data_IF_817151071167
#
_entry.id   IF_817151071167
#
_cell.length_a   1.000
_cell.length_b   1.000
_cell.length_c   1.000
_cell.angle_alpha   90.00
_cell.angle_beta   90.00
_cell.angle_gamma   90.00
#
_symmetry.space_group_name_H-M   'P 1'
#
loop_
_entity.id
_entity.type
_entity.pdbx_description
1 polymer ?
#
# COMPACT_ATOMS: atom_id res chain seq x y z
N UNK A 1 17.06 5.78 35.38
CA UNK A 1 16.35 6.40 33.98
C UNK A 1 16.46 5.72 32.68
N UNK A 2 15.44 4.93 32.37
CA UNK A 2 15.14 4.46 31.46
C UNK A 2 15.51 5.86 29.90
N UNK A 3 15.81 5.56 29.19
CA UNK A 3 16.15 6.29 27.75
C UNK A 3 15.23 5.02 26.77
N UNK A 4 14.27 5.72 26.79
CA UNK A 4 13.45 5.35 25.62
C UNK A 4 14.07 6.01 24.58
N UNK A 5 14.58 5.08 23.93
CA UNK A 5 15.26 5.42 22.16
C UNK A 5 13.75 5.78 21.57
N UNK A 6 13.44 6.73 21.48
CA UNK A 6 12.83 7.21 20.09
C UNK A 6 13.41 6.12 18.95
N UNK A 7 12.18 5.21 18.42
CA UNK A 7 12.21 4.22 17.24
C UNK A 7 12.72 5.10 16.09
N UNK A 8 13.96 5.24 15.53
CA UNK A 8 14.48 6.10 14.73
C UNK A 8 12.93 5.67 13.08
N UNK A 9 12.79 7.05 12.91
CA UNK A 9 11.43 7.02 11.78
C UNK A 9 12.46 6.61 10.60
N UNK A 10 11.41 5.77 9.52
CA UNK A 10 11.74 5.29 8.23
C UNK A 10 11.81 6.10 7.33
N UNK A 11 12.57 6.29 6.34
CA UNK A 11 12.88 7.19 5.40
C UNK A 11 12.77 6.93 4.31
N UNK A 12 12.79 7.81 2.86
CA UNK A 12 13.15 7.30 1.56
C UNK A 12 14.90 6.50 1.80
N UNK A 13 15.40 7.26 2.52
CA UNK A 13 17.03 6.89 2.35
C UNK A 13 17.41 5.68 2.89
N UNK A 14 16.55 5.36 4.04
CA UNK A 14 16.24 4.17 4.64
C UNK A 14 16.21 2.86 3.92
N UNK A 15 15.34 3.21 3.03
CA UNK A 15 14.43 2.34 2.64
C UNK A 15 15.79 1.54 1.24
N UNK A 16 16.17 3.01 0.76
CA UNK A 16 17.55 3.44 0.12
C UNK A 16 18.89 1.97 0.49
N UNK A 17 18.50 2.50 1.76
CA UNK A 17 20.24 2.17 2.31
C UNK A 17 19.83 0.16 2.58
N UNK A 18 18.50 -0.35 3.16
CA UNK A 18 18.12 -1.40 2.85
C UNK A 18 18.24 -2.27 1.96
N UNK A 19 18.19 -1.81 0.62
CA UNK A 19 17.51 -2.30 -0.51
C UNK A 19 20.00 -2.52 -0.91
N UNK A 20 20.78 -1.47 -0.60
CA UNK A 20 21.62 -2.00 -0.49
C UNK A 20 22.96 -3.04 0.08
N UNK A 21 22.42 -2.77 1.23
CA UNK A 21 22.74 -3.92 2.55
C UNK A 21 21.75 -5.56 2.17
N UNK A 22 20.34 -5.66 1.17
CA UNK A 22 20.08 -6.36 0.92
C UNK A 22 19.26 -6.69 2.29
N UNK A 23 18.42 -6.32 3.34
CA UNK A 23 17.66 -6.16 3.72
C UNK A 23 16.53 -5.95 3.17
N UNK A 24 15.40 -6.87 3.68
CA UNK A 24 13.47 -6.64 2.98
C UNK A 24 13.13 -6.23 4.11
N UNK A 25 12.37 -5.28 2.63
CA UNK A 25 11.31 -4.17 3.30
C UNK A 25 10.25 -4.94 3.68
N UNK A 26 9.91 -4.57 4.30
CA UNK A 26 8.18 -5.32 5.05
C UNK A 26 6.97 -4.39 4.54
N UNK A 27 6.10 -3.97 4.25
CA UNK A 27 5.21 -3.41 3.87
C UNK A 27 3.76 -3.74 3.84
N UNK A 28 2.76 -3.12 4.58
CA UNK A 28 1.38 -3.72 4.85
C UNK A 28 0.89 -2.19 4.30
N UNK A 29 -0.44 -2.50 3.86
CA UNK A 29 -1.46 -1.66 3.94
C UNK A 29 -2.41 -1.28 5.49
N UNK A 30 -2.54 0.23 5.87
CA UNK A 30 -3.45 0.37 6.66
C UNK A 30 -4.40 1.48 6.55
N UNK A 31 -6.01 1.33 7.12
CA UNK A 31 -6.87 2.47 6.61
C UNK A 31 -7.47 3.50 8.14
N UNK A 32 -6.93 2.86 9.07
CA UNK A 32 -7.53 3.54 9.83
C UNK A 32 -6.87 3.41 11.27
N UNK A 33 -6.53 4.52 12.32
CA UNK A 33 -5.83 5.14 13.54
C UNK A 33 -5.50 3.40 14.38
N UNK A 34 -6.55 2.14 15.03
CA UNK A 34 -6.08 1.21 15.33
C UNK A 34 -5.30 0.43 14.64
N UNK A 35 -5.56 -0.25 13.56
CA UNK A 35 -4.90 -1.04 12.71
C UNK A 35 -3.26 -0.43 12.47
N UNK A 36 -3.43 0.79 12.23
CA UNK A 36 -2.06 1.48 11.59
C UNK A 36 -1.01 1.65 13.20
N UNK A 37 -1.91 1.60 14.38
CA UNK A 37 -0.93 1.38 15.32
C UNK A 37 -0.40 0.17 15.85
N UNK A 38 -1.23 -1.26 15.42
CA UNK A 38 -0.48 -2.09 15.44
C UNK A 38 0.01 -2.61 15.01
N UNK A 39 0.39 -2.23 12.98
CA UNK A 39 0.87 -2.22 12.04
C UNK A 39 2.66 -1.44 12.65
N UNK A 40 2.58 -0.55 12.83
CA UNK A 40 3.84 -0.18 12.58
C UNK A 40 4.48 -0.39 14.42
N UNK A 41 3.72 -0.38 15.46
CA UNK A 41 4.09 -1.81 16.82
C UNK A 41 4.71 -2.86 16.42
N UNK A 42 4.32 -3.57 15.57
CA UNK A 42 4.50 -4.69 14.69
C UNK A 42 6.06 -4.74 13.71
N UNK A 43 6.55 -3.58 13.73
CA UNK A 43 7.86 -2.89 13.26
C UNK A 43 7.73 -2.91 11.42
N UNK A 44 6.47 -3.08 11.16
CA UNK A 44 6.62 -3.12 9.72
C UNK A 44 7.57 -1.77 9.14
N UNK A 45 7.66 -1.58 7.80
CA UNK A 45 9.06 -0.28 7.67
C UNK A 45 7.69 0.56 6.69
N UNK A 46 6.98 0.29 6.12
CA UNK A 46 6.23 1.04 5.01
C UNK A 46 4.74 1.00 5.31
N UNK A 47 3.96 2.18 5.62
CA UNK A 47 2.19 1.53 5.76
C UNK A 47 2.00 1.96 4.19
N UNK A 48 0.93 1.60 3.58
CA UNK A 48 0.31 2.06 2.36
C UNK A 48 -0.98 2.30 2.68
N UNK A 49 -1.13 3.74 2.65
CA UNK A 49 -2.79 4.16 2.66
C UNK A 49 -3.43 3.87 0.81
N UNK A 50 -3.61 2.55 0.94
CA UNK A 50 -3.80 2.30 -0.61
C UNK A 50 -5.34 2.47 -1.31
N UNK A 51 -5.75 2.34 -2.26
CA UNK A 51 -7.10 2.79 -2.92
C UNK A 51 -7.64 1.67 -3.05
N UNK A 52 -6.96 0.56 -2.74
CA UNK A 52 -7.69 -0.78 -1.96
C UNK A 52 -8.72 -0.75 -1.10
N UNK A 53 -8.52 0.88 -0.14
CA UNK A 53 -9.62 1.20 0.88
C UNK A 53 -10.88 0.70 0.39
N UNK A 54 -11.05 1.18 -1.02
CA UNK A 54 -12.32 0.85 -1.70
C UNK A 54 -13.09 -0.40 -1.90
N UNK A 55 -12.03 -1.37 -1.91
CA UNK A 55 -12.45 -2.62 -1.54
C UNK A 55 -12.79 -3.31 -0.38
N UNK A 56 -11.83 -2.97 -0.11
CA UNK A 56 -12.05 -3.46 2.40
C UNK A 56 -12.81 -2.74 2.79
N UNK A 57 -12.79 -1.49 2.80
CA UNK A 57 -13.33 -0.30 3.56
C UNK A 57 -15.03 -0.02 3.41
N UNK A 58 -15.32 0.42 1.88
CA UNK A 58 -16.34 0.65 1.31
C UNK A 58 -17.40 -0.56 0.65
N UNK A 59 -16.43 -1.60 0.76
CA UNK A 59 -17.23 -2.62 0.06
C UNK A 59 -17.36 -2.31 -1.86
N UNK A 60 -16.67 -1.48 -2.39
CA UNK A 60 -16.64 -1.73 -3.60
C UNK A 60 -16.54 -2.50 -4.20
N UNK A 61 -16.68 -3.07 -5.52
CA UNK A 61 -15.83 -3.99 -6.61
C UNK A 61 -14.21 -3.56 -6.88
N UNK A 62 -14.22 -2.42 -7.26
CA UNK A 62 -12.94 -1.96 -7.92
C UNK A 62 -12.22 -0.93 -6.61
N UNK A 63 -10.98 -0.17 -7.38
CA UNK A 63 -10.16 0.43 -6.69
C UNK A 63 -11.15 2.12 -7.42
N UNK A 64 -11.73 2.08 -8.62
CA UNK A 64 -12.00 3.45 -8.58
C UNK A 64 -12.49 4.02 -8.12
N UNK A 65 -14.23 3.98 -7.35
CA UNK A 65 -14.41 4.69 -6.70
C UNK A 65 -14.43 5.50 -5.54
N UNK A 66 -13.30 5.32 -4.97
CA UNK A 66 -12.26 6.11 -3.74
C UNK A 66 -12.26 7.37 -4.38
N UNK A 67 -12.31 8.01 -3.20
CA UNK A 67 -11.93 9.78 -3.69
C UNK A 67 -10.59 10.03 -3.07
N UNK A 68 -10.19 11.63 -3.52
CA UNK A 68 -9.26 11.65 -2.72
C UNK A 68 -9.13 12.49 -1.28
N UNK A 69 -10.65 12.76 -1.28
CA UNK A 69 -11.06 12.98 -0.08
C UNK A 69 -11.51 12.07 1.49
N UNK A 70 -11.68 11.05 0.94
CA UNK A 70 -11.75 9.55 1.52
C UNK A 70 -10.28 9.42 1.35
N UNK A 71 -9.31 8.86 0.43
CA UNK A 71 -7.70 8.94 0.72
C UNK A 71 -7.26 10.07 1.89
N UNK A 72 -7.81 10.99 1.81
CA UNK A 72 -7.20 12.05 2.78
C UNK A 72 -7.47 11.74 4.57
N UNK A 73 -8.59 11.46 4.02
CA UNK A 73 -9.28 10.91 5.96
C UNK A 73 -8.49 10.04 6.02
N UNK A 74 -8.50 8.82 5.44
CA UNK A 74 -7.46 7.30 6.01
C UNK A 74 -6.21 7.68 6.42
N UNK A 75 -5.55 8.55 5.03
CA UNK A 75 -4.41 9.07 5.71
C UNK A 75 -4.27 9.77 6.81
N UNK A 76 -4.86 10.60 7.01
CA UNK A 76 -4.80 11.42 8.55
C UNK A 76 -4.72 10.33 9.35
N UNK A 77 -5.80 9.40 9.73
CA UNK A 77 -5.82 8.57 10.36
C UNK A 77 -4.74 7.81 10.64
N UNK A 78 -4.43 7.53 9.34
CA UNK A 78 -2.89 6.20 9.70
C UNK A 78 -1.56 7.01 9.90
N UNK A 79 -1.64 8.46 9.78
CA UNK A 79 -0.25 9.10 9.91
C UNK A 79 -0.30 10.00 11.57
N UNK A 80 -1.46 10.40 12.42
CA UNK A 80 -1.67 9.94 13.91
C UNK A 80 -1.19 8.67 14.68
N UNK A 81 -1.02 7.79 13.80
CA UNK A 81 -1.08 6.21 14.31
C UNK A 81 0.88 6.05 14.27
N UNK A 82 1.18 6.20 13.12
CA UNK A 82 2.49 5.79 12.74
C UNK A 82 3.59 6.63 13.49
N UNK A 83 4.47 5.84 14.01
CA UNK A 83 5.44 6.77 15.04
C UNK A 83 7.03 6.33 14.18
N UNK A 84 6.87 5.13 13.88
CA UNK A 84 8.14 4.53 13.03
C UNK A 84 8.26 4.13 11.62
N UNK A 85 7.24 3.53 10.71
CA UNK A 85 6.97 3.10 9.13
C UNK A 85 7.01 4.39 8.42
N UNK A 86 7.45 4.72 7.18
CA UNK A 86 7.17 5.26 6.47
C UNK A 86 5.88 5.54 5.89
N UNK A 87 4.83 6.34 6.04
CA UNK A 87 3.49 6.27 5.08
C UNK A 87 2.92 7.24 4.35
N UNK A 88 2.58 5.93 2.71
CA UNK A 88 2.85 6.79 1.79
C UNK A 88 0.95 6.28 1.15
N UNK A 89 0.53 7.25 0.55
CA UNK A 89 -0.74 7.36 0.09
C UNK A 89 -0.93 7.18 -1.25
N UNK A 90 -1.64 6.56 -1.80
CA UNK A 90 -1.95 6.14 -3.27
C UNK A 90 -3.07 7.55 -3.94
N UNK A 91 -2.79 7.86 -4.58
CA UNK A 91 -3.32 8.80 -5.62
C UNK A 91 -4.76 7.98 -6.50
N UNK A 92 -5.65 8.50 -6.11
CA UNK A 92 -6.75 7.85 -6.33
C UNK A 92 -7.21 7.86 -8.14
N UNK A 93 -7.87 7.27 -8.67
CA UNK A 93 -8.20 7.36 -10.19
C UNK A 93 -9.10 8.44 -10.28
N UNK A 94 -8.32 9.01 -11.16
CA UNK A 94 -9.07 10.57 -11.83
C UNK A 94 -7.95 11.80 -11.02
N UNK A 95 -6.88 11.44 -10.57
CA UNK A 95 -6.61 12.53 -9.89
C UNK A 95 -5.37 12.85 -10.45
N UNK A 96 -4.30 12.16 -10.78
CA UNK A 96 -3.57 12.19 -12.13
C UNK A 96 -3.22 11.75 -13.67
N UNK A 97 -4.33 11.32 -14.07
CA UNK A 97 -3.95 10.39 -15.02
C UNK A 97 -4.34 11.82 -15.84
N UNK A 98 -5.35 12.89 -15.97
CA UNK A 98 -5.70 13.81 -16.43
C UNK A 98 -4.79 14.88 -16.96
N UNK A 99 -3.78 15.10 -16.12
CA UNK A 99 -2.64 16.24 -16.31
C UNK A 99 -1.70 16.42 -15.33
N UNK A 100 -0.55 16.63 -15.66
CA UNK A 100 0.85 16.81 -14.44
C UNK A 100 0.23 18.15 -13.12
N UNK A 101 -0.68 19.22 -13.97
CA UNK A 101 -1.07 20.35 -12.59
C UNK A 101 -1.77 19.92 -11.35
N UNK A 102 -2.92 19.10 -12.19
CA UNK A 102 -4.12 18.32 -11.03
C UNK A 102 -3.22 17.25 -10.48
N UNK A 103 -2.19 16.48 -11.17
CA UNK A 103 -1.66 15.58 -10.16
C UNK A 103 -0.57 16.00 -8.38
N UNK A 104 -0.05 17.21 -9.50
CA UNK A 104 0.45 17.81 -8.25
C UNK A 104 -0.68 18.72 -7.37
N UNK A 105 -1.61 19.16 -7.75
CA UNK A 105 -2.55 19.68 -6.70
C UNK A 105 -3.19 18.53 -5.60
N UNK A 106 -3.69 17.29 -6.29
CA UNK A 106 -3.75 16.03 -5.68
C UNK A 106 -2.76 15.61 -4.55
N UNK A 107 -1.56 15.86 -5.10
CA UNK A 107 -0.46 15.54 -4.20
C UNK A 107 -0.56 16.33 -2.98
N UNK A 108 -0.03 17.63 -3.15
CA UNK A 108 0.23 18.62 -2.46
C UNK A 108 -1.46 18.08 -1.12
N UNK A 109 -2.33 17.88 -1.60
CA UNK A 109 -3.71 18.02 -0.98
C UNK A 109 -3.23 16.81 0.48
N UNK A 110 -3.09 15.78 -0.47
CA UNK A 110 -2.26 14.60 0.52
C UNK A 110 -1.49 14.78 0.99
N UNK A 111 -0.38 15.38 1.28
CA UNK A 111 0.62 15.62 1.75
C UNK A 111 0.44 16.84 2.85
N UNK A 112 -0.34 17.56 3.01
CA UNK A 112 -0.28 19.04 3.62
C UNK A 112 -1.88 18.72 4.62
N UNK A 113 -2.66 17.83 3.49
CA UNK A 113 -3.87 17.77 4.65
C UNK A 113 -4.41 16.24 5.49
N UNK A 114 -2.73 15.51 5.46
CA UNK A 114 -2.79 13.69 5.74
C UNK A 114 -1.56 14.32 6.65
N UNK A 115 -0.54 14.85 6.29
CA UNK A 115 1.06 14.51 6.84
C UNK A 115 1.77 13.31 6.37
N UNK A 116 1.55 13.09 5.39
CA UNK A 116 2.04 11.75 5.10
C UNK A 116 3.20 12.13 4.20
N UNK A 117 4.06 11.00 4.36
CA UNK A 117 5.46 11.14 3.86
C UNK A 117 5.67 11.30 2.57
N UNK A 118 4.79 10.35 1.12
CA UNK A 118 5.01 10.23 0.15
C UNK A 118 3.73 9.83 -0.56
N UNK A 119 3.44 9.52 -2.13
CA UNK A 119 2.49 9.40 -2.81
C UNK A 119 2.71 7.98 -3.20
N UNK A 120 2.08 7.44 -3.98
CA UNK A 120 2.11 6.83 -4.74
C UNK A 120 1.22 6.86 -6.06
N UNK A 121 1.52 6.45 -7.16
CA UNK A 121 0.65 6.45 -8.53
C UNK A 121 1.28 5.23 -9.20
N UNK A 122 -0.16 4.69 -10.24
CA UNK A 122 -0.01 4.02 -11.05
C UNK A 122 0.24 3.82 -12.73
N UNK A 123 0.98 3.42 -13.44
CA UNK A 123 1.64 3.43 -14.74
C UNK A 123 2.91 3.84 -14.66
N UNK A 124 3.02 3.75 -16.08
CA UNK A 124 4.92 3.90 -16.51
C UNK A 124 4.86 5.54 -17.43
N UNK A 125 5.30 5.22 -18.48
CA UNK A 125 5.12 6.62 -18.96
C UNK A 125 4.32 7.66 -20.01
N UNK A 126 3.12 6.69 -19.53
CA UNK A 126 1.81 7.29 -19.48
C UNK A 126 1.70 9.03 -18.65
N UNK A 127 1.90 8.96 -17.59
CA UNK A 127 2.25 8.98 -16.24
C UNK A 127 3.63 9.87 -15.85
N UNK A 128 4.29 9.86 -16.89
CA UNK A 128 6.13 10.37 -16.43
C UNK A 128 5.58 12.36 -16.26
N UNK A 129 4.80 12.74 -16.85
CA UNK A 129 4.78 13.96 -16.68
C UNK A 129 4.50 14.48 -14.89
N UNK A 130 2.94 13.75 -14.77
CA UNK A 130 2.83 14.21 -13.43
C UNK A 130 3.60 13.40 -12.52
N UNK A 131 5.06 12.44 -12.53
CA UNK A 131 5.86 12.13 -11.55
C UNK A 131 6.89 13.17 -11.58
N UNK A 132 7.25 13.97 -12.86
CA UNK A 132 7.85 14.48 -12.57
C UNK A 132 7.60 15.93 -12.05
N UNK A 133 6.72 16.33 -12.27
CA UNK A 133 5.91 17.59 -11.68
C UNK A 133 5.65 17.40 -9.75
N UNK A 134 5.20 16.40 -9.44
CA UNK A 134 5.41 16.22 -8.18
C UNK A 134 6.35 16.17 -8.03
N UNK A 135 7.68 14.90 -8.37
CA UNK A 135 8.69 15.00 -7.62
C UNK A 135 9.42 16.29 -7.71
N UNK A 136 8.96 17.51 -8.49
CA UNK A 136 9.88 19.42 -8.87
C UNK A 136 9.70 19.87 -7.53
N UNK A 137 7.99 19.23 -7.28
CA UNK A 137 7.72 20.20 -5.78
C UNK A 137 8.11 19.80 -4.68
N UNK A 138 9.16 18.76 -4.45
CA UNK A 138 9.66 18.21 -3.40
C UNK A 138 8.93 16.97 -2.66
N UNK A 139 7.87 16.55 -3.27
CA UNK A 139 7.33 15.55 -2.78
C UNK A 139 7.65 14.14 -3.29
N UNK A 140 8.11 13.41 -2.27
CA UNK A 140 8.94 11.73 -2.91
C UNK A 140 7.66 10.96 -3.10
N UNK A 141 7.98 10.33 -4.36
CA UNK A 141 6.97 9.12 -5.84
C UNK A 141 7.07 7.80 -5.10
N UNK A 142 6.30 7.34 -5.17
CA UNK A 142 6.59 5.69 -5.54
C UNK A 142 5.66 5.01 -6.38
N UNK A 143 6.26 4.57 -7.48
CA UNK A 143 5.88 3.87 -8.87
C UNK A 143 5.02 2.64 -8.87
N UNK A 144 4.38 2.66 -9.41
CA UNK A 144 3.73 1.18 -9.83
C UNK A 144 3.23 0.50 -11.00
N UNK A 145 3.65 -0.52 -11.31
CA UNK A 145 3.88 -1.14 -12.47
C UNK A 145 3.37 -2.63 -12.17
N UNK A 146 2.61 -3.29 -13.92
CA UNK A 146 2.27 -4.70 -13.74
C UNK A 146 0.93 -4.24 -14.09
N UNK A 147 0.34 -5.25 -12.84
CA UNK A 147 -1.72 -5.00 -13.15
C UNK A 147 -1.68 -4.06 -12.00
N UNK A 148 -2.08 -2.79 -12.74
CA UNK A 148 -2.50 -1.36 -12.11
C UNK A 148 -4.00 -2.00 -11.68
N UNK A 149 -4.59 -1.77 -10.39
CA UNK A 149 -5.97 -2.08 -10.22
C UNK A 149 -6.67 -0.95 -11.11
N UNK A 150 -6.45 0.62 -11.00
CA UNK A 150 -7.03 1.84 -11.34
C UNK A 150 -7.30 1.53 -13.18
N UNK A 151 -6.34 0.34 -13.60
CA UNK A 151 -6.53 0.43 -15.01
C UNK A 151 -7.59 -1.00 -15.63
N UNK A 152 -7.95 -1.77 -14.08
CA UNK A 152 -8.76 -2.56 -14.49
C UNK A 152 -9.64 -3.32 -16.08
N UNK A 153 -10.26 -1.98 -16.16
CA UNK A 153 -11.25 -2.22 -17.18
C UNK A 153 -10.39 -2.01 -18.44
N UNK A 154 -9.45 -1.51 -18.40
CA UNK A 154 -8.68 -1.48 -19.88
C UNK A 154 -7.98 -3.13 -20.07
N UNK A 155 -7.80 -3.47 -18.82
CA UNK A 155 -7.18 -5.27 -18.59
C UNK A 155 -8.37 -6.29 -19.08
N UNK A 156 -9.26 -5.71 -18.56
CA UNK A 156 -10.73 -6.63 -18.53
C UNK A 156 -10.49 -7.79 -17.50
N UNK A 157 -8.94 -8.28 -17.06
CA UNK A 157 -9.25 -8.97 -16.25
C UNK A 157 -8.17 -8.28 -15.16
N UNK A 158 -7.62 -9.31 -13.72
CA UNK A 158 -6.90 -9.18 -13.29
C UNK A 158 -5.32 -10.21 -13.49
N UNK A 159 -5.70 -10.57 -14.45
CA UNK A 159 -4.36 -11.90 -14.76
C UNK A 159 -3.02 -10.82 -14.68
N UNK A 160 -1.93 -12.09 -14.77
CA UNK A 160 -0.37 -11.98 -14.58
C UNK A 160 -0.46 -10.86 -15.60
N UNK A 161 0.58 -9.71 -15.21
CA UNK A 161 0.71 -8.94 -16.80
C UNK A 161 2.64 -9.22 -17.13
N UNK A 162 2.76 -8.39 -18.00
CA UNK A 162 3.91 -8.68 -18.64
C UNK A 162 4.68 -9.73 -19.19
N UNK A 163 3.31 -11.23 -19.58
CA UNK A 163 3.96 -12.51 -20.02
C UNK A 163 4.63 -12.37 -21.36
N UNK A 164 4.19 -11.72 -22.61
CA UNK A 164 4.67 -11.36 -23.88
C UNK A 164 5.91 -10.62 -23.41
N UNK A 165 6.78 -10.51 -24.45
CA UNK A 165 7.51 -10.18 -24.76
C UNK A 165 8.03 -8.88 -24.62
N UNK A 166 7.09 -7.80 -25.73
CA UNK A 166 6.76 -6.69 -25.80
C UNK A 166 6.44 -5.65 -24.65
N UNK A 167 5.36 -6.84 -23.68
CA UNK A 167 4.77 -6.00 -22.30
C UNK A 167 6.21 -6.16 -21.61
N UNK A 168 7.29 -7.58 -21.17
CA UNK A 168 7.69 -7.40 -20.57
C UNK A 168 9.35 -6.23 -20.90
N UNK A 169 9.48 -6.09 -22.50
CA UNK A 169 10.19 -4.95 -22.28
C UNK A 169 9.97 -3.88 -21.96
N UNK A 170 8.49 -3.68 -22.32
CA UNK A 170 8.10 -2.05 -21.67
C UNK A 170 8.16 -1.99 -20.31
N UNK A 171 7.62 -2.88 -19.65
CA UNK A 171 7.72 -2.68 -18.15
C UNK A 171 9.66 -2.63 -17.50
N UNK A 172 10.77 -3.11 -18.40
CA UNK A 172 11.67 -2.80 -18.04
C UNK A 172 12.25 -1.27 -18.11
N UNK A 173 11.66 -0.93 -19.72
CA UNK A 173 12.08 0.57 -19.71
C UNK A 173 11.05 1.57 -18.73
N UNK A 174 9.65 1.14 -18.45
CA UNK A 174 9.13 2.29 -17.58
C UNK A 174 9.91 1.58 -16.34
N UNK A 175 9.91 0.82 -15.85
CA UNK A 175 10.80 0.68 -14.44
C UNK A 175 12.50 1.80 -14.44
N UNK A 176 13.05 1.53 -15.25
CA UNK A 176 14.23 2.31 -15.44
C UNK A 176 13.67 4.08 -15.47
N UNK A 177 12.80 4.36 -16.32
CA UNK A 177 12.72 4.98 -16.60
C UNK A 177 11.70 6.05 -14.97
N UNK A 178 11.37 5.46 -14.27
CA UNK A 178 10.53 5.58 -13.03
C UNK A 178 12.06 6.23 -12.23
N UNK A 179 12.60 5.30 -11.94
CA UNK A 179 13.89 5.18 -11.16
C UNK A 179 15.04 6.48 -11.82
N UNK A 180 14.60 6.65 -13.33
CA UNK A 180 16.05 8.05 -13.54
C UNK A 180 14.98 9.09 -13.59
N UNK A 181 13.71 9.11 -13.11
CA UNK A 181 13.04 9.82 -13.33
C UNK A 181 12.95 10.92 -11.85
N UNK A 182 13.40 9.71 -10.69
CA UNK A 182 13.35 10.08 -9.24
C UNK A 182 12.43 9.62 -7.92
N UNK A 183 11.96 8.65 -8.75
CA UNK A 183 10.91 7.55 -7.99
C UNK A 183 11.63 7.02 -6.86
N UNK A 184 11.48 7.19 -5.86
CA UNK A 184 12.31 5.83 -4.64
C UNK A 184 12.29 4.85 -4.59
N UNK A 185 10.93 4.32 -5.27
CA UNK A 185 10.29 3.10 -4.89
C UNK A 185 9.67 2.40 -6.48
N UNK A 186 9.31 1.32 -6.62
CA UNK A 186 8.61 0.92 -7.52
C UNK A 186 7.71 -0.19 -6.95
N UNK A 187 6.27 -0.25 -7.26
CA UNK A 187 5.80 -1.15 -6.57
C UNK A 187 5.60 -1.94 -7.94
N UNK A 188 5.30 -3.25 -8.01
CA UNK A 188 5.75 -4.62 -9.31
C UNK A 188 4.12 -5.58 -8.39
N UNK A 189 3.49 -5.59 -9.25
CA UNK A 189 2.19 -6.46 -8.93
C UNK A 189 2.07 -6.89 -9.91
N UNK A 190 1.54 -8.92 -9.62
CA UNK A 190 1.64 -9.13 -10.53
C UNK A 190 2.19 -9.62 -11.68
N UNK A 191 3.08 -10.04 -12.03
CA UNK A 191 4.38 -10.39 -13.33
C UNK A 191 5.17 -11.29 -12.81
N UNK A 192 5.70 -11.73 -14.09
CA UNK A 192 6.48 -13.34 -13.55
C UNK A 192 7.73 -12.92 -12.69
N UNK A 193 7.81 -13.61 -12.14
CA UNK A 193 8.95 -13.54 -10.80
C UNK A 193 10.20 -13.37 -11.44
N UNK A 194 10.40 -14.24 -12.41
CA UNK A 194 11.98 -14.06 -12.99
C UNK A 194 12.10 -12.39 -13.52
N UNK A 195 10.99 -12.12 -14.27
CA UNK A 195 11.25 -11.08 -14.55
C UNK A 195 11.43 -9.85 -13.62
N UNK A 196 10.43 -9.90 -12.85
CA UNK A 196 10.91 -9.11 -11.53
C UNK A 196 11.95 -8.82 -10.62
N UNK A 197 12.66 -9.91 -10.39
CA UNK A 197 13.85 -10.17 -10.18
C UNK A 197 14.94 -9.79 -10.89
N UNK A 198 14.79 -9.72 -12.25
CA UNK A 198 15.72 -9.32 -13.40
C UNK A 198 15.48 -7.62 -13.42
N UNK A 199 14.41 -7.22 -13.21
CA UNK A 199 13.96 -5.47 -13.06
C UNK A 199 14.60 -5.10 -11.89
N UNK A 200 14.53 -5.81 -10.59
CA UNK A 200 14.83 -5.28 -9.52
C UNK A 200 16.16 -5.40 -9.33
N UNK A 201 17.05 -6.32 -9.64
CA UNK A 201 18.62 -5.70 -9.62
C UNK A 201 19.33 -4.98 -10.74
N UNK A 202 18.51 -4.57 -11.67
CA UNK A 202 18.94 -3.10 -12.62
C UNK A 202 18.22 -2.29 -12.27
N UNK A 203 17.36 -1.76 -11.41
CA UNK A 203 17.26 -0.53 -11.03
C UNK A 203 17.71 -0.29 -9.86
N UNK A 204 17.94 1.08 -9.63
CA UNK A 204 18.98 1.39 -8.76
C UNK A 204 17.86 1.44 -7.20
N UNK A 205 16.40 1.77 -7.18
CA UNK A 205 15.42 1.96 -6.68
C UNK A 205 15.25 0.89 -5.74
N UNK A 206 14.76 0.99 -4.53
CA UNK A 206 13.92 -0.09 -3.91
C UNK A 206 12.81 -0.64 -4.67
N UNK A 207 12.56 -2.09 -4.96
CA UNK A 207 11.14 -2.72 -5.58
C UNK A 207 10.43 -3.27 -4.56
N UNK A 208 9.10 -3.38 -4.61
CA UNK A 208 8.32 -3.92 -3.61
C UNK A 208 7.51 -4.84 -4.61
N UNK A 209 7.18 -6.17 -4.18
CA UNK A 209 6.40 -7.28 -4.48
C UNK A 209 5.17 -7.32 -4.32
N UNK A 210 4.24 -7.81 -5.05
CA UNK A 210 3.07 -8.14 -4.75
C UNK A 210 2.38 -9.18 -5.71
N UNK A 211 2.81 -10.63 -5.24
CA UNK A 211 2.33 -11.51 -6.73
C UNK A 211 3.69 -11.62 -7.87
N UNK A 212 4.61 -10.62 -7.73
CA UNK A 212 5.98 -10.73 -8.72
C UNK A 212 7.38 -11.87 -7.65
N UNK A 213 6.83 -12.59 -6.90
CA UNK A 213 8.09 -13.43 -6.81
C UNK A 213 8.69 -12.65 -5.54
N UNK A 214 9.82 -13.95 -5.13
CA UNK A 214 10.74 -13.23 -3.92
C UNK A 214 11.86 -12.76 -3.55
N UNK A 215 12.25 -12.14 -5.41
CA UNK A 215 13.26 -11.17 -5.65
C UNK A 215 13.46 -10.04 -5.37
N UNK A 216 12.28 -9.85 -5.39
CA UNK A 216 12.17 -7.92 -4.89
C UNK A 216 12.77 -7.91 -3.83
N UNK A 217 13.21 -6.08 -3.64
CA UNK A 217 13.47 -5.73 -2.45
C UNK A 217 12.79 -5.89 -0.91
N UNK A 218 11.39 -5.90 -1.37
CA UNK A 218 10.36 -6.28 -0.12
C UNK A 218 9.00 -6.31 -0.62
N UNK A 219 7.97 -6.56 0.08
CA UNK A 219 6.78 -7.19 -0.47
C UNK A 219 5.88 -6.35 0.36
N UNK A 220 4.87 -6.02 -0.15
CA UNK A 220 3.80 -5.43 0.31
C UNK A 220 2.45 -6.56 0.22
N UNK A 221 1.37 -6.80 1.50
CA UNK A 221 -0.25 -6.94 1.17
C UNK A 221 -1.04 -6.41 1.56
N UNK A 222 -2.53 -6.55 1.09
CA UNK A 222 -3.81 -5.96 1.85
C UNK A 222 -3.66 -6.79 3.06
N UNK A 223 -3.19 -5.50 4.02
CA UNK A 223 -3.32 -6.07 5.95
C UNK A 223 -4.99 -6.55 5.91
N UNK A 224 -6.40 -7.08 5.38
CA UNK A 224 -7.42 -7.32 5.55
C UNK A 224 -7.64 -8.96 4.99
N UNK A 225 -6.68 -8.96 3.49
CA UNK A 225 -6.79 -9.78 2.99
C UNK A 225 -5.83 -11.59 3.80
N UNK A 226 -4.42 -10.57 4.09
CA UNK A 226 -3.30 -10.62 5.46
C UNK A 226 -3.92 -11.71 6.60
N UNK A 227 -5.06 -10.88 7.16
CA UNK A 227 -5.66 -11.48 8.71
C UNK A 227 -6.60 -11.80 8.49
N UNK A 228 -7.26 -12.72 6.92
CA UNK A 228 -8.17 -13.37 6.69
C UNK A 228 -9.73 -12.69 7.03
N UNK A 229 -9.91 -11.36 7.36
CA UNK A 229 -10.62 -10.52 6.89
C UNK A 229 -11.92 -10.62 5.57
N UNK A 230 -11.29 -10.65 5.20
CA UNK A 230 -11.08 -10.74 3.46
C UNK A 230 -11.59 -11.71 3.03
N UNK A 231 -12.83 -12.69 3.52
CA UNK A 231 -12.65 -14.33 3.12
C UNK A 231 -12.66 -14.91 1.77
N UNK A 232 -13.39 -13.97 1.56
CA UNK A 232 -13.95 -14.53 -0.12
C UNK A 232 -12.88 -14.23 -1.20
N UNK A 233 -11.79 -13.63 -1.25
CA UNK A 233 -10.75 -12.85 -1.72
C UNK A 233 -9.15 -14.25 -1.45
N UNK A 234 -8.84 -15.14 -2.57
CA UNK A 234 -7.29 -15.45 -1.63
C UNK A 234 -7.08 -16.21 -3.41
N UNK A 235 -5.94 -15.47 -3.76
CA UNK A 235 -5.36 -15.60 -4.86
C UNK A 235 -4.03 -16.20 -4.08
N UNK A 236 -3.67 -16.92 -5.68
CA UNK A 236 -2.11 -17.78 -4.91
C UNK A 236 -0.90 -16.81 -4.56
N UNK A 237 -1.03 -15.54 -4.35
CA UNK A 237 0.08 -15.07 -3.79
C UNK A 237 -0.37 -14.83 -2.45
N UNK A 238 -1.11 -15.00 -2.08
CA UNK A 238 -1.67 -14.51 -0.70
C UNK A 238 -1.56 -15.45 0.53
N UNK A 239 -0.65 -15.27 1.02
CA UNK A 239 -0.61 -15.61 2.48
C UNK A 239 -1.57 -15.50 3.62
N UNK A 240 -2.29 -16.56 3.90
CA UNK A 240 -3.38 -15.96 5.48
C UNK A 240 -2.30 -16.28 6.33
N UNK A 241 -2.13 -15.01 7.28
CA UNK A 241 -1.50 -15.70 9.00
C UNK A 241 -2.40 -15.49 9.64
N UNK A 242 -3.78 -15.09 9.48
CA UNK A 242 -4.69 -14.99 10.44
C UNK A 242 -6.04 -15.55 10.08
N UNK A 243 -7.00 -16.32 10.66
CA UNK A 243 -8.22 -16.40 10.21
C UNK A 243 -8.92 -15.48 11.26
N UNK A 244 -8.84 -14.45 10.90
CA UNK A 244 -9.41 -12.76 12.03
C UNK A 244 -10.98 -12.68 11.82
N UNK A 245 -11.40 -13.10 10.53
CA UNK A 245 -13.09 -12.97 10.71
C UNK A 245 -14.09 -13.96 10.77
N UNK A 246 -13.56 -14.88 11.20
CA UNK A 246 -13.85 -16.53 11.97
C UNK A 246 -13.85 -15.73 13.64
N UNK A 247 -12.57 -15.50 13.69
CA UNK A 247 -12.42 -15.28 14.99
C UNK A 247 -13.51 -13.99 15.48
N UNK A 248 -13.15 -12.95 14.86
CA UNK A 248 -14.70 -11.79 14.94
C UNK A 248 -15.96 -12.41 15.06
N UNK A 249 -16.58 -13.29 14.08
CA UNK A 249 -17.55 -13.59 14.12
C UNK A 249 -18.12 -14.57 15.35
N UNK A 250 -17.23 -15.42 15.96
CA UNK A 250 -17.41 -15.78 17.24
C UNK A 250 -17.58 -15.05 17.90
N UNK A 251 -17.09 -14.23 18.76
CA UNK A 251 -16.81 -13.34 19.92
C UNK A 251 -18.19 -12.46 19.42
N UNK A 252 -18.27 -11.70 18.33
CA UNK A 252 -19.64 -11.49 18.53
C UNK A 252 -20.66 -12.25 18.40
N UNK A 253 -20.55 -13.15 18.11
CA UNK A 253 -21.64 -14.79 18.16
C UNK A 253 -21.81 -14.92 19.99
N UNK A 254 -20.87 -14.65 20.57
CA UNK A 254 -20.47 -14.86 22.00
C UNK A 254 -21.55 -13.53 22.97
N UNK A 255 -21.10 -12.37 22.08
CA UNK A 255 -21.31 -10.99 22.94
C UNK A 255 -22.97 -11.06 22.43
N UNK A 256 -23.53 -12.00 21.18
CA UNK A 256 -25.12 -11.65 20.86
C UNK A 256 -25.76 -12.64 22.01
N UNK A 257 -25.14 -13.60 22.65
CA UNK A 257 -25.73 -14.86 23.46
C UNK A 257 -25.71 -14.47 24.69
N UNK A 258 -24.10 -13.08 25.39
CA UNK A 258 -24.67 -13.48 26.48
C UNK A 258 -25.31 -12.25 26.89
N UNK A 259 -26.00 -11.12 26.05
CA UNK A 259 -26.58 -10.02 26.14
C UNK A 259 -28.44 -10.90 26.27
N UNK A 260 -28.58 -11.65 25.48
CA UNK A 260 -29.82 -12.25 25.41
C UNK A 260 -29.93 -13.02 26.55
N UNK A 261 -29.01 -13.61 27.43
CA UNK A 261 -29.36 -14.64 28.64
C UNK A 261 -28.81 -13.83 29.77
N UNK A 262 -29.06 -12.17 29.73
CA UNK A 262 -28.38 -11.39 30.25
C UNK A 262 -27.49 -12.06 31.31
N UNK A 263 -26.43 -12.28 31.19
CA UNK A 263 -24.96 -12.90 31.47
C UNK A 263 -23.97 -11.72 31.07
N UNK A 264 -24.04 -10.89 30.39
CA UNK A 264 -23.63 -9.51 29.54
C UNK A 264 -24.69 -8.15 30.61
N UNK A 265 -24.71 -7.17 30.72
CA UNK A 265 -23.29 -6.92 31.93
C UNK A 265 -23.43 -7.85 33.21
N UNK A 266 -22.48 -8.42 33.45
CA UNK A 266 -22.48 -9.12 34.91
C UNK A 266 -22.56 -8.16 36.09
N UNK A 267 -22.62 -8.59 37.15
CA UNK A 267 -22.37 -7.55 38.82
C UNK A 267 -21.61 -6.62 38.91
N UNK A 268 -20.00 -6.95 38.21
CA UNK A 268 -18.94 -6.34 37.76
C UNK A 268 -18.68 -5.50 37.09
N UNK A 269 -19.64 -5.36 35.92
CA UNK A 269 -19.98 -4.27 35.32
C UNK A 269 -20.96 -3.29 34.49
N UNK A 270 -21.34 -3.35 35.94
CA UNK A 270 -22.44 -2.64 36.47
C UNK A 270 -22.04 -1.16 37.26
N UNK A 271 -22.51 0.08 37.12
CA UNK A 271 -22.48 1.00 37.91
C UNK A 271 -23.44 1.14 38.56
#
# INVERSE_FOLDING_TARGET
MSVHREAKRITTQVLHDMKQSGEKIAMLTAYDYSMATIVDQAGVDVILVGDSASNVMAGHETTLPITLDQMIYHASSVVRAAKRALVVVDLPFGTYQGNSKEALNSAVRIMKESGAHAVKLEGGREVKDSVERILTAGIPVMGHLGLTPQSIYKFGTYTVRAKAEAEAQQLREDAMMLAETGCFSIVFEKIPAQLAGEVSRAVPVPTIGIGAGAECDGQVLVLHDMLGITQAFSPRFLRRYLDMGDQMSSAISQYVRDVRSTDFPGENEQY
#
